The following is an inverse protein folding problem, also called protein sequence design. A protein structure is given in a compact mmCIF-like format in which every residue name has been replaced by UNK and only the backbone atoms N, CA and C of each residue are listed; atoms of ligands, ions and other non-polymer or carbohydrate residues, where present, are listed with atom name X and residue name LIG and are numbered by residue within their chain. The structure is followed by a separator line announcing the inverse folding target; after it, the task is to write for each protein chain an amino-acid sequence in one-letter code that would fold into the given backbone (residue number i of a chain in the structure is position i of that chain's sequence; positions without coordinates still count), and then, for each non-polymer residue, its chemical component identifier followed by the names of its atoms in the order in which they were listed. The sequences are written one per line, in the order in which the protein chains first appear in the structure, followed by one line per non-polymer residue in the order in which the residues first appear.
data_IF_097013528638
#
_entry.id   IF_097013528638
#
_cell.length_a   1.000
_cell.length_b   1.000
_cell.length_c   1.000
_cell.angle_alpha   90.00
_cell.angle_beta   90.00
_cell.angle_gamma   90.00
#
_symmetry.space_group_name_H-M   'P 1'
#
loop_
_entity.id
_entity.type
_entity.pdbx_description
1 polymer ?
#
# COMPACT_ATOMS: atom_id res chain seq x y z
N UNK A 1 -23.59 -41.81 5.62
CA UNK A 1 -23.76 -40.35 4.40
C UNK A 1 -22.35 -40.09 5.44
N UNK A 2 -21.72 -39.11 3.88
CA UNK A 2 -20.43 -38.27 4.14
C UNK A 2 -21.19 -37.06 4.12
N UNK A 3 -20.54 -36.10 4.77
CA UNK A 3 -20.18 -34.81 4.10
C UNK A 3 -19.60 -33.84 5.19
N UNK A 4 -18.05 -33.58 4.63
CA UNK A 4 -17.47 -32.17 4.67
C UNK A 4 -16.55 -32.39 3.43
N UNK A 5 -16.38 -30.78 3.46
CA UNK A 5 -16.29 -29.81 3.16
C UNK A 5 -16.27 -29.44 1.96
N UNK A 6 -16.82 -27.53 1.78
CA UNK A 6 -16.75 -27.10 0.51
C UNK A 6 -16.55 -25.94 1.31
N UNK A 7 -15.34 -24.94 1.34
CA UNK A 7 -14.40 -24.12 1.58
C UNK A 7 -15.16 -23.24 -0.11
N UNK A 8 -15.73 -22.94 -0.30
CA UNK A 8 -15.74 -21.63 -0.95
C UNK A 8 -14.52 -21.13 -1.03
N UNK A 9 -13.83 -21.24 -1.51
CA UNK A 9 -12.70 -20.04 -2.18
C UNK A 9 -12.80 -19.04 -3.08
N UNK A 10 -13.18 -17.38 -2.33
CA UNK A 10 -13.16 -16.59 -3.49
C UNK A 10 -12.19 -16.67 -4.61
N UNK A 11 -12.56 -16.26 -5.74
CA UNK A 11 -11.77 -16.38 -7.11
C UNK A 11 -10.02 -15.23 -6.55
N UNK A 12 -9.19 -15.82 -6.65
CA UNK A 12 -7.55 -15.26 -6.28
C UNK A 12 -7.57 -14.21 -7.34
N UNK A 13 -8.00 -12.56 -6.84
CA UNK A 13 -7.68 -11.24 -7.67
C UNK A 13 -6.55 -10.82 -6.80
N UNK A 14 -5.24 -11.69 -7.06
CA UNK A 14 -4.18 -11.52 -6.55
C UNK A 14 -3.18 -11.53 -7.59
N UNK A 15 -3.42 -11.74 -8.88
CA UNK A 15 -2.32 -11.86 -10.01
C UNK A 15 -2.25 -10.72 -10.99
N UNK A 16 -3.13 -9.76 -10.29
CA UNK A 16 -3.21 -7.95 -11.47
C UNK A 16 -2.98 -7.04 -10.68
N UNK A 17 -2.55 -7.31 -9.11
CA UNK A 17 -2.16 -6.19 -8.51
C UNK A 17 -0.68 -5.70 -8.47
N UNK A 18 -0.19 -6.73 -8.40
CA UNK A 18 1.50 -7.17 -8.44
C UNK A 18 1.86 -6.01 -9.50
N UNK A 19 1.28 -6.48 -10.34
CA UNK A 19 1.41 -5.34 -12.24
C UNK A 19 0.85 -3.59 -11.94
N UNK A 20 -0.25 -3.89 -11.15
CA UNK A 20 -0.22 -2.41 -10.48
C UNK A 20 0.81 -1.72 -10.12
N UNK A 21 0.94 -2.52 -8.79
CA UNK A 21 2.04 -1.90 -8.02
C UNK A 21 3.24 -1.24 -8.44
N UNK A 22 3.48 -2.22 -9.36
CA UNK A 22 5.20 -1.60 -10.02
C UNK A 22 4.86 -0.50 -10.78
N UNK A 23 3.87 -0.50 -11.53
CA UNK A 23 3.20 1.02 -12.23
C UNK A 23 3.20 1.95 -11.40
N UNK A 24 2.39 1.63 -10.37
CA UNK A 24 1.90 2.95 -9.39
C UNK A 24 3.74 3.20 -8.44
N UNK A 25 4.35 2.10 -8.25
CA UNK A 25 6.20 3.36 -7.81
C UNK A 25 7.01 3.41 -9.28
N UNK A 26 6.70 2.98 -10.68
CA UNK A 26 7.35 4.07 -11.40
C UNK A 26 7.06 5.26 -11.68
N UNK A 27 5.41 5.46 -11.71
CA UNK A 27 4.30 6.69 -11.73
C UNK A 27 5.49 7.91 -10.56
N UNK A 28 5.02 7.72 -9.18
CA UNK A 28 5.84 8.36 -8.03
C UNK A 28 7.28 8.65 -8.07
N UNK A 29 8.10 7.44 -8.80
CA UNK A 29 9.64 7.87 -8.89
C UNK A 29 9.57 9.00 -9.81
N UNK A 30 8.88 8.82 -10.72
CA UNK A 30 9.19 10.04 -12.27
C UNK A 30 8.32 11.00 -11.86
N UNK A 31 7.73 11.28 -11.03
CA UNK A 31 7.02 12.28 -10.51
C UNK A 31 8.20 13.14 -9.85
N UNK A 32 8.74 12.22 -8.83
CA UNK A 32 9.47 12.65 -7.65
C UNK A 32 10.59 13.35 -8.64
N UNK A 33 11.42 12.48 -9.66
CA UNK A 33 12.42 12.95 -10.37
C UNK A 33 11.63 14.31 -11.20
N UNK A 34 10.45 14.37 -11.54
CA UNK A 34 10.72 16.16 -11.89
C UNK A 34 10.50 16.95 -11.32
N UNK A 35 10.04 16.64 -10.16
CA UNK A 35 10.02 17.91 -9.10
C UNK A 35 11.25 17.85 -7.91
N UNK A 36 12.04 16.97 -8.63
CA UNK A 36 13.70 17.64 -8.20
C UNK A 36 14.08 16.91 -7.15
N UNK A 37 12.85 15.78 -6.38
CA UNK A 37 13.33 15.37 -5.24
C UNK A 37 13.93 13.73 -5.41
N UNK A 38 14.72 13.60 -4.68
CA UNK A 38 15.99 12.45 -4.25
C UNK A 38 15.02 11.14 -4.35
N UNK A 39 14.89 10.04 -4.92
CA UNK A 39 13.84 9.00 -4.09
C UNK A 39 14.50 8.40 -2.92
N UNK A 40 15.60 8.44 -2.38
CA UNK A 40 16.39 8.39 -1.00
C UNK A 40 17.19 9.57 -0.38
N UNK A 41 16.99 8.76 0.67
CA UNK A 41 18.07 10.02 1.88
C UNK A 41 16.99 11.14 2.68
N UNK A 42 17.67 11.83 2.83
CA UNK A 42 17.21 12.85 3.89
C UNK A 42 16.04 13.71 2.71
N UNK A 43 15.60 14.15 3.15
CA UNK A 43 13.99 15.00 1.89
C UNK A 43 13.64 14.09 1.32
N UNK A 44 13.78 13.29 0.78
CA UNK A 44 13.77 11.99 -0.54
C UNK A 44 12.36 11.69 -0.39
N UNK A 45 11.80 10.35 -1.38
CA UNK A 45 10.20 10.30 -1.80
C UNK A 45 10.21 9.08 -0.41
N UNK A 46 11.58 8.27 -0.46
CA UNK A 46 10.61 7.36 0.50
C UNK A 46 10.55 7.61 1.72
N UNK A 47 11.60 8.58 2.35
CA UNK A 47 11.74 9.38 3.71
C UNK A 47 10.01 9.93 3.97
N UNK A 48 9.39 10.48 2.81
CA UNK A 48 8.04 11.14 3.35
C UNK A 48 7.10 10.15 2.88
N UNK A 49 7.29 9.14 1.85
CA UNK A 49 6.36 8.01 2.29
C UNK A 49 6.48 7.49 3.42
N UNK A 50 7.72 6.67 3.72
CA UNK A 50 7.39 6.34 5.27
C UNK A 50 6.86 6.94 6.50
N UNK A 51 7.09 8.18 6.59
CA UNK A 51 6.39 9.62 6.69
C UNK A 51 4.83 9.59 7.25
N UNK A 52 4.26 9.31 6.14
CA UNK A 52 2.87 9.34 5.81
C UNK A 52 2.75 8.42 6.28
N UNK A 53 3.30 7.35 5.59
CA UNK A 53 2.38 5.87 6.48
C UNK A 53 2.79 5.76 8.24
N UNK A 54 3.53 6.28 8.86
CA UNK A 54 3.54 5.84 10.27
C UNK A 54 2.76 6.96 10.58
N UNK A 55 2.26 8.37 10.14
CA UNK A 55 1.39 9.10 10.39
C UNK A 55 -0.18 9.30 10.25
N UNK A 56 0.04 7.73 8.74
CA UNK A 56 -1.49 7.42 8.94
C UNK A 56 -1.78 6.39 9.47
N UNK A 57 -0.91 5.07 9.83
CA UNK A 57 -0.64 4.34 10.91
C UNK A 57 -1.08 5.07 12.38
N UNK A 58 -0.90 5.75 13.16
CA UNK A 58 -0.94 6.72 14.20
C UNK A 58 -2.84 7.42 13.77
N UNK A 59 -2.77 8.01 12.67
CA UNK A 59 -4.04 8.78 12.52
C UNK A 59 -5.57 7.12 12.37
N UNK A 60 -5.22 6.26 11.63
CA UNK A 60 -6.04 5.04 11.91
C UNK A 60 -5.96 4.28 13.02
N UNK A 61 -5.33 4.57 13.77
CA UNK A 61 -5.50 3.90 15.68
C UNK A 61 -6.38 4.94 15.75
N UNK A 62 -6.73 6.12 15.89
CA UNK A 62 -8.32 6.91 16.01
C UNK A 62 -9.18 6.95 15.06
N UNK A 63 -8.70 6.70 14.44
CA UNK A 63 -10.37 6.21 12.76
C UNK A 63 -10.80 4.59 13.29
N UNK A 64 -10.05 3.62 13.54
CA UNK A 64 -10.46 2.65 13.93
C UNK A 64 -10.32 2.18 15.43
N UNK A 65 -10.08 3.21 16.91
CA UNK A 65 -10.76 3.16 17.70
C UNK A 65 -12.06 4.29 18.03
N UNK A 66 -12.63 4.95 17.48
CA UNK A 66 -13.65 5.52 17.29
C UNK A 66 -15.02 4.60 16.20
N UNK A 67 -14.68 3.90 15.92
CA UNK A 67 -15.21 2.89 15.05
C UNK A 67 -16.10 1.67 15.07
N UNK A 68 -15.91 0.79 16.48
CA UNK A 68 -16.53 0.40 17.03
C UNK A 68 -16.42 -0.03 18.41
#
# INVERSE_FOLDING_TARGET
MTTEPIVEQDPVTGLDSSATDEQLIAMLADRARGDGLKLTGEGGLLQKLTKRVLESALEGEITDHVGL
#
